data_IF_319959938440
#
_entry.id   IF_319959938440
#
_cell.length_a   1.000
_cell.length_b   1.000
_cell.length_c   1.000
_cell.angle_alpha   90.00
_cell.angle_beta   90.00
_cell.angle_gamma   90.00
#
_symmetry.space_group_name_H-M   'P 1'
#
loop_
_entity.id
_entity.type
_entity.pdbx_description
1 polymer ?
#
# COMPACT_ATOMS: atom_id res chain seq x y z
N UNK A 1 1.19 -9.51 27.26
CA UNK A 1 1.78 -8.36 26.63
C UNK A 1 2.11 -9.57 25.40
N UNK A 2 3.00 -10.66 25.75
CA UNK A 2 3.33 -11.36 24.16
C UNK A 2 2.61 -11.83 23.50
N UNK A 3 1.17 -11.86 23.60
CA UNK A 3 0.42 -12.19 22.90
C UNK A 3 0.00 -11.35 21.89
N UNK A 4 0.10 -9.77 22.42
CA UNK A 4 0.35 -8.73 21.51
C UNK A 4 1.31 -8.84 20.07
N UNK A 5 2.00 -9.21 20.47
CA UNK A 5 3.03 -9.14 19.36
C UNK A 5 2.71 -10.47 18.39
N UNK A 6 2.15 -11.65 18.90
CA UNK A 6 1.70 -12.78 18.32
C UNK A 6 0.38 -12.45 17.16
N UNK A 7 -0.22 -11.62 17.43
CA UNK A 7 -1.17 -11.24 17.08
C UNK A 7 -0.95 -9.95 15.91
N UNK A 8 -0.12 -9.26 15.93
CA UNK A 8 0.31 -8.38 15.11
C UNK A 8 0.35 -9.06 13.38
N UNK A 9 -0.02 -8.07 13.10
CA UNK A 9 -0.29 -8.66 11.07
C UNK A 9 1.08 -7.84 10.80
N UNK A 10 1.40 -8.51 9.78
CA UNK A 10 2.42 -8.07 8.87
C UNK A 10 2.10 -6.75 7.90
N UNK A 11 2.96 -6.31 8.67
CA UNK A 11 3.20 -4.56 7.90
C UNK A 11 4.00 -4.23 7.10
N UNK A 12 3.67 -3.24 6.23
CA UNK A 12 4.94 -2.68 5.07
C UNK A 12 4.42 -1.37 5.18
N UNK A 13 5.71 -1.11 4.77
CA UNK A 13 5.62 0.67 3.98
C UNK A 13 6.29 0.83 3.39
N UNK A 14 5.90 1.88 2.40
CA UNK A 14 6.21 2.47 0.61
C UNK A 14 6.44 3.95 0.96
N UNK A 15 7.40 4.68 0.63
CA UNK A 15 7.01 5.85 0.41
C UNK A 15 7.36 5.98 -1.48
N UNK A 16 6.27 6.50 -1.81
CA UNK A 16 5.94 6.56 -3.35
C UNK A 16 5.93 7.57 -3.92
N UNK A 17 6.65 8.18 -5.12
CA UNK A 17 6.62 9.24 -5.82
C UNK A 17 5.56 9.71 -6.64
N UNK A 18 4.33 9.43 -5.63
CA UNK A 18 3.10 9.75 -6.66
C UNK A 18 1.56 10.18 -5.89
N UNK A 19 0.84 10.38 -6.69
CA UNK A 19 0.02 10.74 -6.01
C UNK A 19 -1.16 9.72 -5.47
N UNK A 20 -2.48 9.68 -4.43
CA UNK A 20 -3.24 8.45 -4.51
C UNK A 20 -4.32 7.85 -5.76
N UNK A 21 -4.24 8.86 -6.56
CA UNK A 21 -5.53 8.35 -7.78
C UNK A 21 -3.99 7.67 -8.75
N UNK A 22 -2.98 7.76 -8.78
CA UNK A 22 -2.32 6.87 -9.43
C UNK A 22 -1.79 5.82 -8.78
N UNK A 23 -1.67 5.44 -7.31
CA UNK A 23 -2.11 4.04 -6.49
C UNK A 23 -3.21 3.32 -7.13
N UNK A 24 -4.11 4.08 -7.03
CA UNK A 24 -5.58 3.11 -7.34
C UNK A 24 -5.55 2.44 -8.98
N UNK A 25 -5.00 3.76 -9.46
CA UNK A 25 -4.68 3.34 -10.95
C UNK A 25 -4.10 1.83 -10.93
N UNK A 26 -3.18 1.93 -10.49
CA UNK A 26 -2.13 0.65 -10.32
C UNK A 26 -2.20 -0.65 -9.42
N UNK A 27 -3.53 -0.39 -8.49
CA UNK A 27 -3.96 -1.58 -7.78
C UNK A 27 -3.93 -2.98 -8.57
N UNK A 28 -5.16 -2.81 -9.55
CA UNK A 28 -5.51 -4.18 -10.20
C UNK A 28 -4.62 -4.42 -10.94
N UNK A 29 -3.70 -4.32 -11.46
CA UNK A 29 -2.52 -5.14 -11.77
C UNK A 29 -1.57 -5.47 -10.49
N UNK A 30 -1.47 -4.56 -9.98
CA UNK A 30 -0.62 -5.12 -8.83
C UNK A 30 -1.15 -5.86 -7.58
N UNK A 31 -2.12 -6.26 -7.44
CA UNK A 31 -2.73 -6.66 -6.64
C UNK A 31 -3.52 -8.18 -7.45
N UNK A 32 -3.66 -8.29 -8.38
CA UNK A 32 -3.62 -9.69 -9.63
C UNK A 32 -4.99 -9.27 -9.64
N UNK A 33 -5.32 -8.34 -9.78
CA UNK A 33 -7.23 -7.92 -9.63
C UNK A 33 -8.10 -8.09 -8.84
N UNK A 34 -7.78 -8.28 -7.78
CA UNK A 34 -8.54 -8.67 -6.29
C UNK A 34 -9.27 -7.76 -5.95
N UNK A 35 -10.57 -8.11 -5.61
CA UNK A 35 -11.30 -6.92 -5.27
C UNK A 35 -11.21 -6.13 -4.43
N UNK A 36 -11.54 -4.40 -4.19
CA UNK A 36 -11.24 -4.14 -3.35
C UNK A 36 -12.21 -2.97 -3.17
N UNK A 37 -12.26 -2.26 -2.00
CA UNK A 37 -13.33 -1.27 -1.79
C UNK A 37 -12.25 0.51 -1.29
N UNK A 38 -12.75 1.15 -1.63
CA UNK A 38 -11.97 2.79 -1.54
C UNK A 38 -12.64 3.22 -0.05
N UNK A 39 -12.32 3.45 0.97
CA UNK A 39 -12.60 4.12 1.67
C UNK A 39 -11.78 5.61 1.55
N UNK A 40 -12.84 6.70 1.38
CA UNK A 40 -11.86 7.83 1.11
C UNK A 40 -12.16 8.84 2.56
N UNK A 41 -12.59 8.28 3.25
CA UNK A 41 -12.95 9.31 4.85
C UNK A 41 -11.08 9.38 4.97
N UNK A 42 -10.86 10.02 6.25
CA UNK A 42 -9.61 10.58 6.36
C UNK A 42 -9.42 8.86 7.12
N UNK A 43 -7.74 8.80 7.06
CA UNK A 43 -6.73 8.99 6.10
C UNK A 43 -7.62 7.90 4.57
N UNK A 44 -7.13 8.32 3.75
CA UNK A 44 -7.50 7.29 2.09
C UNK A 44 -7.15 5.93 2.62
N UNK A 45 -8.23 5.10 2.83
CA UNK A 45 -8.05 3.69 2.79
C UNK A 45 -8.32 2.78 1.83
N UNK A 46 -7.79 1.76 1.85
CA UNK A 46 -8.58 0.43 0.52
C UNK A 46 -8.11 -0.76 1.51
N UNK A 47 -9.65 -1.44 1.06
CA UNK A 47 -9.60 -2.67 1.88
C UNK A 47 -9.84 -3.88 0.50
N UNK A 48 -8.93 -4.77 1.17
CA UNK A 48 -9.09 -6.32 -0.06
C UNK A 48 -9.64 -6.81 1.23
N UNK A 49 -11.29 -6.81 1.11
CA UNK A 49 -11.98 -7.59 1.79
C UNK A 49 -12.44 -9.08 2.20
N UNK A 50 -12.02 -9.26 1.14
CA UNK A 50 -11.86 -11.06 0.77
C UNK A 50 -10.89 -10.99 1.76
N UNK A 51 -9.40 -10.38 1.22
CA UNK A 51 -8.20 -10.92 1.75
C UNK A 51 -7.60 -10.37 2.50
N UNK A 52 -7.99 -9.42 3.52
CA UNK A 52 -7.65 -9.50 4.57
C UNK A 52 -6.55 -8.54 4.49
N UNK A 53 -6.81 -7.30 3.67
CA UNK A 53 -5.56 -6.47 3.15
C UNK A 53 -6.20 -5.01 3.55
N UNK A 54 -5.18 -4.15 4.50
CA UNK A 54 -5.64 -3.13 4.43
C UNK A 54 -4.79 -2.12 4.00
N UNK A 55 -5.15 -1.27 3.03
CA UNK A 55 -3.92 -0.06 2.86
C UNK A 55 -4.38 1.12 3.06
N UNK A 56 -3.44 2.00 3.46
CA UNK A 56 -3.82 3.35 4.15
C UNK A 56 -2.66 4.26 3.74
N UNK A 57 -3.17 5.13 2.32
CA UNK A 57 -1.99 5.89 1.80
C UNK A 57 -2.23 7.37 1.92
N UNK A 58 -1.88 8.10 3.13
CA UNK A 58 -1.51 9.70 3.37
C UNK A 58 -0.42 10.48 2.23
N UNK A 59 -1.08 11.65 1.99
CA UNK A 59 -0.52 12.71 0.96
C UNK A 59 0.54 13.12 1.84
N UNK A 60 1.65 12.58 1.51
CA UNK A 60 2.93 13.60 2.31
C UNK A 60 3.32 15.11 1.68
N UNK A 61 4.13 16.02 2.28
CA UNK A 61 4.38 17.38 1.74
C UNK A 61 5.32 16.91 0.19
N UNK A 62 5.27 16.96 -0.48
CA UNK A 62 5.92 16.83 -2.26
C UNK A 62 7.14 17.34 -1.60
N UNK A 63 8.07 16.31 -2.38
CA UNK A 63 9.57 16.94 -2.53
C UNK A 63 9.43 17.60 -3.98
N UNK A 64 10.79 18.95 -3.34
CA UNK A 64 11.03 19.54 -4.72
C UNK A 64 12.87 19.07 -4.90
N UNK A 65 13.11 19.42 -5.90
CA UNK A 65 13.98 18.98 -6.81
C UNK A 65 14.33 19.75 -7.80
N UNK A 66 15.23 20.91 -7.91
CA UNK A 66 15.58 21.78 -8.87
C UNK A 66 14.21 22.25 -9.10
N UNK A 67 13.66 21.94 -10.44
CA UNK A 67 12.32 22.80 -11.12
C UNK A 67 10.83 21.74 -10.57
N UNK A 68 11.74 20.04 -10.30
CA UNK A 68 10.37 19.68 -10.11
C UNK A 68 9.74 19.22 -9.07
N UNK A 69 8.25 18.87 -9.05
CA UNK A 69 7.91 19.01 -7.59
C UNK A 69 7.72 17.63 -8.10
N UNK A 70 7.35 16.89 -6.54
CA UNK A 70 7.64 15.26 -6.73
C UNK A 70 6.37 15.42 -5.77
N UNK A 71 5.19 14.44 -5.94
CA UNK A 71 4.70 13.96 -5.19
C UNK A 71 4.79 13.04 -4.09
N UNK A 72 4.58 13.05 -2.98
CA UNK A 72 4.97 11.95 -1.77
C UNK A 72 3.84 11.36 -0.89
N UNK A 73 3.91 9.96 -1.47
CA UNK A 73 2.79 9.10 -0.42
C UNK A 73 2.99 7.91 0.10
N UNK A 74 2.70 8.22 1.21
CA UNK A 74 3.40 7.19 2.61
C UNK A 74 2.24 6.34 2.21
N UNK A 75 2.26 4.68 2.22
CA UNK A 75 1.40 3.76 1.78
C UNK A 75 2.02 2.73 3.22
N UNK A 76 0.50 2.21 3.79
CA UNK A 76 1.28 1.20 4.38
C UNK A 76 -0.10 0.17 4.39
N UNK A 77 0.90 -1.10 3.98
CA UNK A 77 -0.14 -2.18 3.85
C UNK A 77 0.06 -3.46 5.37
N UNK A 78 -1.28 -3.48 5.52
CA UNK A 78 -1.50 -4.00 6.77
C UNK A 78 -2.27 -5.62 6.61
N UNK A 79 -1.34 -7.21 6.45
CA UNK A 79 -2.05 -8.08 6.25
C UNK A 79 -2.69 -9.12 7.67
N UNK A 80 -3.75 -9.67 7.62
CA UNK A 80 -4.72 -10.22 8.51
C UNK A 80 -4.12 -11.57 8.99
N UNK A 81 -4.25 -12.34 10.28
CA UNK A 81 -3.43 -13.20 10.10
C UNK A 81 -3.40 -14.24 9.45
N UNK A 82 -4.03 -14.18 8.42
CA UNK A 82 -4.32 -15.57 7.60
C UNK A 82 -3.06 -15.31 6.61
N UNK A 83 -2.43 -14.36 6.71
CA UNK A 83 -1.14 -14.26 5.73
C UNK A 83 0.09 -14.76 6.60
N UNK A 84 1.07 -15.69 5.82
CA UNK A 84 1.94 -15.76 6.80
C UNK A 84 3.62 -14.91 6.07
N UNK A 85 4.29 -14.56 6.43
CA UNK A 85 5.69 -13.94 5.87
C UNK A 85 5.77 -13.94 4.25
N UNK A 86 5.74 -15.34 4.32
CA UNK A 86 6.17 -15.51 2.45
C UNK A 86 5.34 -15.00 1.64
N UNK A 87 3.82 -14.98 2.15
CA UNK A 87 2.79 -15.01 0.84
C UNK A 87 2.62 -13.69 1.41
N UNK A 88 2.78 -12.73 2.23
CA UNK A 88 2.61 -11.22 2.16
C UNK A 88 3.85 -10.93 1.47
N UNK A 89 5.00 -11.19 1.72
CA UNK A 89 6.31 -10.76 0.82
C UNK A 89 6.25 -11.03 -0.31
N UNK A 90 5.35 -11.90 -1.18
CA UNK A 90 5.45 -12.15 -2.33
C UNK A 90 4.20 -11.13 -3.02
N UNK A 91 3.43 -10.83 -1.79
CA UNK A 91 1.91 -9.88 -2.24
C UNK A 91 3.00 -8.39 -2.91
N UNK A 92 3.66 -8.29 -2.19
CA UNK A 92 4.51 -7.07 -1.72
C UNK A 92 5.16 -6.83 -3.00
N UNK A 93 6.15 -7.38 -3.18
CA UNK A 93 7.24 -7.99 -4.27
C UNK A 93 6.50 -7.66 -5.28
N UNK A 94 5.22 -8.63 -6.02
CA UNK A 94 4.26 -8.24 -6.95
C UNK A 94 3.94 -6.63 -7.16
N UNK A 95 3.23 -5.96 -6.11
CA UNK A 95 3.38 -4.81 -6.11
C UNK A 95 4.09 -3.75 -6.18
N UNK A 96 5.16 -4.07 -5.78
CA UNK A 96 6.74 -3.24 -6.02
C UNK A 96 7.20 -3.45 -7.61
N UNK A 97 6.99 -4.46 -8.14
CA UNK A 97 7.36 -4.54 -9.33
C UNK A 97 6.23 -3.64 -10.49
N UNK A 98 4.63 -4.12 -10.27
CA UNK A 98 4.00 -3.14 -10.94
C UNK A 98 3.90 -1.65 -10.93
N UNK A 99 4.48 -1.26 -9.91
CA UNK A 99 4.40 0.26 -9.30
C UNK A 99 5.69 1.05 -9.46
N UNK A 100 6.71 0.32 -9.48
CA UNK A 100 8.26 0.74 -9.96
C UNK A 100 8.21 1.59 -11.09
N UNK A 101 7.73 1.49 -12.23
CA UNK A 101 8.16 2.17 -13.23
C UNK A 101 7.20 3.61 -13.02
N UNK A 102 6.08 3.54 -12.47
CA UNK A 102 5.38 4.78 -12.15
C UNK A 102 5.86 5.79 -11.63
N UNK A 103 7.40 5.74 -11.56
CA UNK A 103 7.89 6.85 -10.67
C UNK A 103 8.49 6.72 -9.47
N UNK A 104 8.60 5.16 -8.98
CA UNK A 104 8.93 4.58 -8.01
C UNK A 104 10.91 4.59 -8.16
#
# INVERSE_FOLDING_TARGET
>A
MLAQDEKKHHQYQRLMGCTIDELISWLPAASNYKPFNINQQLPNQIDFLEDGIKIVATQQKSRQIALLVIPVLSVVFSFDQKWDKLSSEKFMKRFDMYTQRGGG
#
